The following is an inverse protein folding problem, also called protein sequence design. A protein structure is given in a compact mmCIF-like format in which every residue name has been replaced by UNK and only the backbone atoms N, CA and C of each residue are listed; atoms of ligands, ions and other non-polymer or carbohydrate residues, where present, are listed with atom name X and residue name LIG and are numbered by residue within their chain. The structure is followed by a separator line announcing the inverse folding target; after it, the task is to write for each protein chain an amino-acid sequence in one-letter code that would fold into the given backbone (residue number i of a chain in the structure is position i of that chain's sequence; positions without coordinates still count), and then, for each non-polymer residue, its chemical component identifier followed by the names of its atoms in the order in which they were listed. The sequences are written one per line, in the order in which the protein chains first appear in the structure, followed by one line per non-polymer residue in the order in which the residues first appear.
data_IF_757088036176
#
_entry.id   IF_757088036176
#
_cell.length_a   1.000
_cell.length_b   1.000
_cell.length_c   1.000
_cell.angle_alpha   90.00
_cell.angle_beta   90.00
_cell.angle_gamma   90.00
#
_symmetry.space_group_name_H-M   'P 1'
#
loop_
_entity.id
_entity.type
_entity.pdbx_description
1 polymer ?
#
# COMPACT_ATOMS: atom_id res chain seq x y z
N UNK A 1 12.40 17.35 -9.22
CA UNK A 1 11.78 16.04 -8.19
C UNK A 1 10.74 16.68 -7.61
N UNK A 2 9.73 16.70 -7.47
CA UNK A 2 8.67 17.06 -6.29
C UNK A 2 8.26 15.43 -5.65
N UNK A 3 8.34 15.62 -4.67
CA UNK A 3 8.09 14.34 -3.58
C UNK A 3 6.83 15.00 -2.79
N UNK A 4 5.77 13.85 -2.36
CA UNK A 4 4.83 14.37 -1.52
C UNK A 4 5.29 15.17 -0.14
N UNK A 5 6.42 14.61 0.13
CA UNK A 5 6.91 15.56 1.55
C UNK A 5 7.63 16.81 1.49
N UNK A 6 7.40 17.63 0.35
CA UNK A 6 8.55 18.62 -0.51
C UNK A 6 7.93 20.04 0.50
N UNK A 7 8.80 20.68 1.29
CA UNK A 7 8.64 21.60 1.37
C UNK A 7 8.04 23.17 0.92
N UNK A 8 6.94 23.14 0.00
CA UNK A 8 7.13 23.59 -1.15
C UNK A 8 5.27 24.47 -1.15
N UNK A 9 5.08 25.71 -0.34
CA UNK A 9 3.58 25.84 -0.70
C UNK A 9 3.36 26.00 -2.06
N UNK A 10 2.15 25.59 -2.60
CA UNK A 10 1.25 26.39 -3.91
C UNK A 10 -0.23 26.64 -3.33
N UNK A 11 0.23 28.47 -3.91
CA UNK A 11 -1.02 28.71 -3.64
C UNK A 11 -1.20 29.70 -1.87
N UNK A 12 -2.33 29.17 -1.95
CA UNK A 12 -2.83 29.53 -0.16
C UNK A 12 -2.45 27.96 0.30
N UNK A 13 -2.15 26.56 -0.30
CA UNK A 13 -1.42 25.30 0.11
C UNK A 13 0.04 25.46 0.56
N UNK A 14 0.16 25.26 2.27
CA UNK A 14 1.32 25.20 2.53
C UNK A 14 2.15 23.30 2.75
N UNK A 15 1.41 22.68 1.93
CA UNK A 15 2.33 21.32 1.40
C UNK A 15 1.56 21.08 0.30
N UNK A 16 2.05 19.78 -0.40
CA UNK A 16 1.32 19.01 -1.42
C UNK A 16 0.12 18.15 -0.42
N UNK A 17 0.13 17.56 0.80
CA UNK A 17 -0.94 17.14 1.42
C UNK A 17 -2.39 17.91 0.78
N UNK A 18 -1.96 19.33 1.97
CA UNK A 18 -3.08 20.23 1.73
C UNK A 18 -3.53 20.48 0.05
N UNK A 19 -2.23 20.80 -0.69
CA UNK A 19 -3.25 21.33 -2.39
C UNK A 19 -3.79 20.04 -3.30
N UNK A 20 -3.41 18.70 -2.78
CA UNK A 20 -4.43 18.05 -3.58
C UNK A 20 -5.90 17.29 -2.82
N UNK A 21 -5.70 17.96 -1.42
CA UNK A 21 -6.97 17.97 -0.60
C UNK A 21 -7.34 16.37 -1.15
N UNK A 22 -8.89 16.53 -1.26
CA UNK A 22 -9.95 15.15 -1.08
C UNK A 22 -9.53 14.35 -2.96
N UNK A 23 -8.58 15.35 -4.07
CA UNK A 23 -9.11 15.06 -5.28
C UNK A 23 -8.08 13.75 -5.39
N UNK A 24 -7.12 13.49 -5.15
CA UNK A 24 -6.61 11.98 -5.45
C UNK A 24 -7.62 11.09 -4.59
N UNK A 25 -7.65 11.03 -3.72
CA UNK A 25 -9.07 9.97 -2.98
C UNK A 25 -10.02 9.69 -4.34
N UNK A 26 -10.86 10.85 -4.64
CA UNK A 26 -12.11 11.18 -5.97
C UNK A 26 -11.19 10.43 -7.13
N UNK A 27 -10.19 10.67 -7.27
CA UNK A 27 -9.63 9.68 -8.31
C UNK A 27 -9.38 8.48 -8.75
N UNK A 28 -9.25 7.85 -7.03
CA UNK A 28 -9.06 6.44 -7.10
C UNK A 28 -10.21 5.07 -6.63
N UNK A 29 -11.74 6.29 -5.89
CA UNK A 29 -12.36 5.63 -5.47
C UNK A 29 -12.89 5.00 -6.63
N UNK A 30 -14.16 3.78 -6.50
CA UNK A 30 -15.15 3.68 -7.52
C UNK A 30 -16.12 2.91 -6.45
N UNK A 31 -17.16 2.56 -7.44
CA UNK A 31 -18.51 2.32 -6.42
C UNK A 31 -18.19 0.90 -5.89
N UNK A 32 -17.10 0.15 -5.91
CA UNK A 32 -16.90 -0.86 -5.58
C UNK A 32 -16.05 -0.72 -3.99
N UNK A 33 -15.82 0.46 -3.96
CA UNK A 33 -14.85 1.25 -2.76
C UNK A 33 -14.10 0.44 -1.71
N UNK A 34 -13.11 -0.80 -2.82
CA UNK A 34 -11.99 -1.27 -2.33
C UNK A 34 -10.89 -0.41 -2.51
N UNK A 35 -9.69 -0.15 -1.75
CA UNK A 35 -8.00 0.22 -2.58
C UNK A 35 -7.39 -0.59 -1.64
N UNK A 36 -6.66 -1.28 -2.94
CA UNK A 36 -5.51 -1.73 -2.31
C UNK A 36 -4.14 -0.86 -2.40
N UNK A 37 -3.56 -0.45 -0.82
CA UNK A 37 -2.67 -0.06 -0.80
C UNK A 37 -1.28 -0.26 -1.02
N UNK A 38 -0.82 -0.07 -1.53
CA UNK A 38 0.73 -1.00 -2.22
C UNK A 38 1.43 0.76 -1.89
N UNK A 39 1.12 1.77 -1.88
CA UNK A 39 2.08 2.98 -1.75
C UNK A 39 2.87 3.15 -0.63
N UNK A 40 4.05 3.86 -0.52
CA UNK A 40 4.44 4.31 0.59
C UNK A 40 3.58 5.44 1.78
N UNK A 41 4.12 5.44 2.87
CA UNK A 41 3.50 6.06 3.62
C UNK A 41 3.20 7.62 3.18
N UNK A 42 4.29 8.49 2.55
CA UNK A 42 4.48 9.39 2.25
C UNK A 42 3.30 9.87 1.04
N UNK A 43 3.37 8.99 0.35
CA UNK A 43 2.55 8.70 -0.47
C UNK A 43 0.58 8.70 -0.39
N UNK A 44 0.74 7.55 0.61
CA UNK A 44 -0.58 7.32 1.26
C UNK A 44 -1.37 8.63 2.32
N UNK A 45 -0.79 8.57 3.00
CA UNK A 45 -1.06 9.84 3.54
C UNK A 45 -2.10 10.93 3.08
N UNK A 46 -2.02 10.94 2.00
CA UNK A 46 -3.38 12.14 1.28
C UNK A 46 -4.02 11.50 1.01
N UNK A 47 -4.49 10.72 1.20
CA UNK A 47 -5.87 9.33 0.71
C UNK A 47 -6.08 8.76 2.10
N UNK A 48 -5.81 8.26 3.43
CA UNK A 48 -6.02 8.06 4.62
C UNK A 48 -6.93 9.14 5.15
N UNK A 49 -6.62 10.61 4.96
CA UNK A 49 -7.33 11.41 5.79
C UNK A 49 -8.93 11.69 5.16
N UNK A 50 -9.04 11.44 4.06
CA UNK A 50 -10.58 11.20 3.13
C UNK A 50 -11.25 9.59 3.32
N UNK A 51 -10.92 8.82 3.62
CA UNK A 51 -11.65 7.94 4.00
C UNK A 51 -12.77 7.13 4.46
N UNK A 52 -13.69 6.68 4.43
CA UNK A 52 -15.18 6.77 4.85
C UNK A 52 -15.01 5.35 5.75
N UNK A 53 -16.17 5.36 6.71
CA UNK A 53 -16.10 4.08 7.05
C UNK A 53 -16.56 2.60 6.27
N UNK A 54 -17.71 3.74 5.05
CA UNK A 54 -17.52 2.18 3.61
C UNK A 54 -16.62 1.98 2.84
N UNK A 55 -15.40 2.26 3.18
CA UNK A 55 -13.82 1.83 2.61
C UNK A 55 -13.65 1.09 2.86
N UNK A 56 -12.88 -0.08 1.74
CA UNK A 56 -11.87 -1.43 2.21
C UNK A 56 -11.14 -0.79 1.83
N UNK A 57 -10.05 -0.28 2.67
CA UNK A 57 -8.71 0.30 2.03
C UNK A 57 -7.69 -1.07 3.20
N UNK A 58 -7.44 -1.82 2.29
CA UNK A 58 -6.16 -2.73 2.42
C UNK A 58 -4.85 -2.32 2.48
N UNK A 59 -4.18 -2.06 3.11
CA UNK A 59 -2.45 -1.95 2.97
C UNK A 59 -1.70 -3.43 3.03
N UNK A 60 -1.00 -3.71 2.22
CA UNK A 60 0.02 -4.70 2.13
C UNK A 60 1.35 -3.78 2.28
N UNK A 61 1.48 -5.22 3.60
CA UNK A 61 3.25 -4.95 4.47
C UNK A 61 4.20 -5.81 3.67
N UNK A 62 5.28 -5.61 3.11
CA UNK A 62 6.50 -6.63 3.22
C UNK A 62 7.34 -6.35 4.14
N UNK A 63 7.60 -7.48 4.82
CA UNK A 63 8.49 -7.87 5.85
C UNK A 63 9.41 -8.96 5.77
N UNK A 64 10.74 -8.76 6.37
CA UNK A 64 11.70 -9.74 6.71
C UNK A 64 12.06 -10.27 8.13
N UNK A 65 12.34 -11.01 8.55
CA UNK A 65 12.59 -11.37 9.89
C UNK A 65 14.09 -11.13 9.78
N UNK A 66 14.67 -9.98 10.57
CA UNK A 66 16.36 -9.47 11.44
C UNK A 66 16.16 -9.57 12.47
N UNK A 67 17.19 -10.41 12.62
CA UNK A 67 16.95 -11.57 14.44
C UNK A 67 16.03 -11.82 14.73
N UNK A 68 15.40 -11.30 15.98
CA UNK A 68 14.17 -11.98 16.32
C UNK A 68 12.87 -10.71 15.89
N UNK A 69 12.98 -9.68 14.70
CA UNK A 69 12.26 -8.78 14.85
C UNK A 69 11.68 -8.92 13.40
N UNK A 70 10.58 -8.45 13.38
CA UNK A 70 10.12 -7.92 11.53
C UNK A 70 10.82 -7.18 11.39
N UNK A 71 10.87 -6.59 10.29
CA UNK A 71 11.57 -5.59 9.32
C UNK A 71 11.05 -4.86 8.22
N UNK A 72 10.79 -4.10 7.94
CA UNK A 72 10.59 -4.03 6.10
C UNK A 72 11.70 -3.15 5.78
N UNK A 73 12.41 -4.05 4.31
CA UNK A 73 13.72 -3.13 4.05
C UNK A 73 12.98 -2.98 2.74
N UNK A 74 13.44 -1.36 2.85
CA UNK A 74 12.59 -0.23 1.86
C UNK A 74 13.15 -1.04 0.28
N UNK A 75 13.97 -1.31 -0.49
CA UNK A 75 14.55 -1.63 -1.57
C UNK A 75 13.69 -2.90 -2.13
N UNK A 76 13.73 -4.13 -1.07
CA UNK A 76 12.61 -5.16 -0.91
C UNK A 76 11.31 -5.00 -1.58
N UNK A 77 10.85 -4.23 -0.29
CA UNK A 77 9.00 -3.81 -0.32
C UNK A 77 8.62 -3.03 -1.62
N UNK A 78 9.94 -2.25 -2.37
CA UNK A 78 9.19 -1.19 -3.26
C UNK A 78 9.56 -2.53 -4.57
N UNK A 79 10.50 -3.40 -4.72
CA UNK A 79 10.29 -4.07 -5.44
C UNK A 79 9.20 -4.97 -5.68
N UNK A 80 8.51 -5.75 -4.27
CA UNK A 80 7.78 -6.70 -3.98
C UNK A 80 5.88 -5.97 -4.44
N UNK A 81 5.93 -4.88 -4.46
CA UNK A 81 4.83 -3.81 -4.64
C UNK A 81 5.02 -3.92 -6.22
N UNK A 82 5.45 -3.24 -6.19
CA UNK A 82 5.54 -3.86 -8.27
C UNK A 82 5.12 -4.80 -8.91
N UNK A 83 5.88 -5.91 -8.42
CA UNK A 83 5.75 -7.77 -8.54
C UNK A 83 4.01 -7.97 -7.75
N UNK A 84 3.33 -7.17 -6.69
CA UNK A 84 2.08 -7.78 -6.54
C UNK A 84 1.25 -6.83 -7.47
N UNK A 85 1.47 -5.53 -7.83
CA UNK A 85 0.26 -4.94 -8.90
C UNK A 85 0.77 -5.81 -10.38
N UNK A 86 1.83 -6.33 -10.42
CA UNK A 86 2.02 -6.90 -12.01
C UNK A 86 1.23 -8.67 -11.64
N UNK A 87 1.29 -9.43 -10.61
CA UNK A 87 0.89 -10.10 -10.11
C UNK A 87 -1.21 -10.67 -10.00
N UNK A 88 -1.53 -8.96 -9.40
CA UNK A 88 -3.30 -8.76 -9.32
C UNK A 88 -3.34 -8.56 -10.95
N UNK A 89 -2.87 -8.02 -11.61
CA UNK A 89 -2.95 -7.73 -13.09
C UNK A 89 -2.93 -8.89 -14.29
N UNK A 90 -1.48 -9.72 -13.93
CA UNK A 90 -1.90 -10.91 -14.46
C UNK A 90 -2.56 -11.93 -14.16
N UNK A 91 -3.26 -12.05 -13.44
CA UNK A 91 -4.25 -13.40 -12.65
C UNK A 91 -5.65 -12.85 -12.44
N UNK A 92 -5.69 -11.17 -13.00
CA UNK A 92 -7.20 -10.91 -13.47
C UNK A 92 -8.06 -10.77 -11.75
N UNK A 93 -7.20 -10.60 -11.18
CA UNK A 93 -7.46 -10.42 -9.16
C UNK A 93 -8.52 -9.52 -9.18
N UNK A 94 -10.23 -10.10 -8.78
CA UNK A 94 -10.65 -8.55 -8.49
C UNK A 94 -11.44 -8.52 -7.42
N UNK A 95 -10.96 -10.09 -6.39
CA UNK A 95 -11.47 -10.13 -5.08
C UNK A 95 -10.08 -10.11 -4.11
N UNK A 96 -9.83 -9.58 -3.30
CA UNK A 96 -8.64 -8.89 -2.48
C UNK A 96 -8.51 -10.23 -2.03
N UNK A 97 -9.42 -11.16 -1.14
CA UNK A 97 -8.84 -12.20 -0.89
C UNK A 97 -7.83 -12.86 -1.23
N UNK A 98 -7.93 -12.95 -3.18
CA UNK A 98 -6.81 -14.07 -3.95
C UNK A 98 -5.60 -13.58 -3.56
N UNK A 99 -5.32 -12.07 -3.13
CA UNK A 99 -4.10 -11.44 -3.04
C UNK A 99 -3.39 -12.35 -2.40
N UNK A 100 -4.06 -12.92 -1.54
CA UNK A 100 -3.49 -13.60 -0.18
C UNK A 100 -1.96 -14.81 -0.64
N UNK A 101 -2.48 -15.11 -2.09
CA UNK A 101 -2.19 -16.07 -2.94
C UNK A 101 -0.66 -15.58 -3.62
N UNK A 102 -0.58 -14.48 -2.87
CA UNK A 102 0.88 -13.82 -3.91
C UNK A 102 2.23 -14.39 -3.03
N UNK A 103 2.56 -15.21 -4.28
CA UNK A 103 4.22 -15.90 -3.55
C UNK A 103 5.07 -15.52 -4.14
N UNK A 104 5.62 -14.45 -4.63
CA UNK A 104 6.61 -13.93 -5.68
C UNK A 104 7.81 -13.49 -4.67
N UNK A 105 9.24 -13.53 -4.73
CA UNK A 105 9.97 -12.76 -4.52
C UNK A 105 10.56 -13.65 -3.34
N UNK A 106 9.92 -14.69 -3.35
CA UNK A 106 10.45 -15.24 -1.92
C UNK A 106 9.44 -14.94 -0.47
N UNK A 107 8.32 -13.98 -0.57
CA UNK A 107 7.47 -13.32 0.16
C UNK A 107 6.02 -15.14 0.13
N UNK A 108 5.90 -15.09 1.43
CA UNK A 108 4.41 -15.69 1.54
C UNK A 108 3.47 -15.22 2.63
N UNK A 109 2.16 -14.93 2.40
CA UNK A 109 1.31 -14.37 3.41
C UNK A 109 1.61 -14.87 4.63
N UNK A 110 1.13 -13.98 5.78
CA UNK A 110 0.80 -14.41 7.05
C UNK A 110 -0.10 -14.02 8.20
N UNK A 111 -1.05 -15.24 7.62
CA UNK A 111 -2.57 -15.25 8.60
C UNK A 111 -2.12 -14.60 9.58
N UNK A 112 -1.30 -15.22 10.94
CA UNK A 112 -1.48 -14.63 12.24
C UNK A 112 -0.82 -13.55 12.12
N UNK A 113 -0.59 -12.59 11.22
CA UNK A 113 -0.24 -11.46 11.56
C UNK A 113 -1.15 -10.02 10.22
N UNK A 114 -2.12 -10.77 9.66
CA UNK A 114 -2.76 -10.17 8.97
C UNK A 114 -4.37 -9.83 9.44
N UNK A 115 -4.54 -8.89 9.12
CA UNK A 115 -6.79 -8.20 9.41
C UNK A 115 -7.05 -8.15 8.12
N UNK A 116 -8.18 -7.71 8.02
CA UNK A 116 -9.16 -6.87 7.57
C UNK A 116 -8.52 -6.50 6.06
N UNK A 117 -7.88 -5.27 6.87
CA UNK A 117 -7.31 -3.70 6.56
C UNK A 117 -6.31 -3.99 6.36
N UNK A 118 -5.28 -5.03 6.58
CA UNK A 118 -4.04 -5.38 6.47
C UNK A 118 -3.26 -6.64 6.54
N UNK A 119 -2.85 -6.84 5.23
CA UNK A 119 -2.24 -8.17 4.72
C UNK A 119 -0.70 -8.18 4.54
N UNK A 120 -0.07 -9.21 5.83
CA UNK A 120 1.34 -9.07 5.68
C UNK A 120 1.71 -10.09 5.35
N UNK A 121 3.10 -10.01 4.24
CA UNK A 121 3.57 -11.16 3.42
C UNK A 121 4.97 -10.80 4.27
N UNK A 122 5.65 -11.86 4.71
CA UNK A 122 7.04 -12.30 4.89
C UNK A 122 7.52 -13.05 4.17
N UNK A 123 9.37 -12.35 3.48
CA UNK A 123 9.69 -12.43 3.10
C UNK A 123 10.60 -13.79 3.48
N UNK A 124 10.97 -15.06 3.33
CA UNK A 124 11.93 -15.89 3.90
C UNK A 124 13.36 -15.99 3.34
N UNK A 125 14.10 -15.53 3.96
CA UNK A 125 15.47 -15.71 3.64
C UNK A 125 16.44 -17.31 3.35
N UNK A 126 16.40 -17.53 2.46
CA UNK A 126 17.50 -18.72 2.49
C UNK A 126 18.72 -18.46 2.88
#
# INVERSE_FOLDING_TARGET
RLEMQAKVGIGDAKNLYEYWGELLYRSVIDDSRIIINLASKEYSKCMEKYLTPQDRYITIVFCELSGDKLVTKGTYAKMARGEMVRFIAENNIENPVEIQKFDRLGYSFRSDLSSDSEYVFERKIK
#
